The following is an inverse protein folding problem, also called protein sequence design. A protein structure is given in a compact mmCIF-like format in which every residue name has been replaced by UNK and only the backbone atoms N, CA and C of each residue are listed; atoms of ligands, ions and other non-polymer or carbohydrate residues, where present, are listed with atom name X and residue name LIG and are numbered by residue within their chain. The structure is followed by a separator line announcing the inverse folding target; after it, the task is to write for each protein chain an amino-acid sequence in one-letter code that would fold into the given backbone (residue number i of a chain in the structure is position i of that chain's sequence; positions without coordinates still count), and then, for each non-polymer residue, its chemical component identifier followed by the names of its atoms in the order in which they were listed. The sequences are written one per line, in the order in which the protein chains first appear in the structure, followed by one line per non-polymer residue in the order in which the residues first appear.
data_IF_116481896511
#
_entry.id   IF_116481896511
#
_cell.length_a   1.000
_cell.length_b   1.000
_cell.length_c   1.000
_cell.angle_alpha   90.00
_cell.angle_beta   90.00
_cell.angle_gamma   90.00
#
_symmetry.space_group_name_H-M   'P 1'
#
loop_
_entity.id
_entity.type
_entity.pdbx_description
1 polymer ?
#
# COMPACT_ATOMS: atom_id res chain seq x y z
N UNK A 1 17.18 -7.22 -19.55
CA UNK A 1 16.31 -6.92 -20.11
C UNK A 1 15.00 -7.15 -19.33
N UNK A 2 15.42 -8.21 -18.11
CA UNK A 2 13.96 -8.82 -17.26
C UNK A 2 13.59 -7.81 -16.36
N UNK A 3 14.32 -6.79 -15.65
CA UNK A 3 14.01 -6.21 -14.22
C UNK A 3 12.53 -5.26 -14.55
N UNK A 4 12.56 -4.60 -15.84
CA UNK A 4 11.44 -3.67 -16.63
C UNK A 4 9.90 -4.08 -16.45
N UNK A 5 10.22 -6.01 -16.74
CA UNK A 5 9.10 -6.49 -16.96
C UNK A 5 8.62 -7.25 -15.34
N UNK A 6 9.44 -7.07 -14.56
CA UNK A 6 9.19 -7.94 -13.42
C UNK A 6 8.58 -6.66 -12.30
N UNK A 7 9.25 -5.73 -12.40
CA UNK A 7 8.86 -4.41 -11.91
C UNK A 7 7.12 -3.59 -12.38
N UNK A 8 7.07 -3.92 -13.58
CA UNK A 8 5.57 -3.35 -14.19
C UNK A 8 4.90 -4.54 -13.78
N UNK A 9 5.20 -5.83 -13.32
CA UNK A 9 4.32 -7.45 -12.78
C UNK A 9 4.14 -7.16 -11.11
N UNK A 10 4.72 -6.40 -10.20
CA UNK A 10 4.74 -6.39 -9.33
C UNK A 10 3.61 -4.97 -9.19
N UNK A 11 3.90 -3.96 -9.77
CA UNK A 11 3.01 -3.13 -9.74
C UNK A 11 1.57 -3.09 -10.24
N UNK A 12 1.70 -4.06 -11.27
CA UNK A 12 0.35 -4.54 -11.57
C UNK A 12 -0.79 -5.22 -10.64
N UNK A 13 -0.13 -6.24 -9.99
CA UNK A 13 -0.36 -7.45 -8.82
C UNK A 13 -0.66 -6.56 -7.66
N UNK A 14 -0.34 -5.33 -7.11
CA UNK A 14 -0.50 -4.27 -6.08
C UNK A 14 -1.48 -3.35 -6.45
N UNK A 15 -1.64 -3.01 -7.59
CA UNK A 15 -2.99 -2.50 -8.11
C UNK A 15 -4.17 -3.55 -8.06
N UNK A 16 -4.04 -4.49 -8.60
CA UNK A 16 -5.13 -5.03 -8.55
C UNK A 16 -5.62 -5.82 -7.13
N UNK A 17 -4.33 -6.09 -6.35
CA UNK A 17 -4.69 -6.81 -4.52
C UNK A 17 -5.68 -5.01 -3.97
N UNK A 18 -5.27 -3.91 -4.36
CA UNK A 18 -5.91 -2.57 -3.94
C UNK A 18 -7.36 -2.73 -4.52
N UNK A 19 -7.41 -2.91 -5.57
CA UNK A 19 -8.76 -2.84 -5.82
C UNK A 19 -9.60 -3.96 -5.38
N UNK A 20 -9.36 -5.08 -5.66
CA UNK A 20 -10.22 -5.72 -4.99
C UNK A 20 -10.63 -6.33 -3.39
N UNK A 21 -9.34 -5.35 -2.35
CA UNK A 21 -9.72 -5.12 -1.30
C UNK A 21 -10.33 -4.23 -1.31
N UNK A 22 -10.55 -2.84 -1.46
CA UNK A 22 -11.06 -1.92 -1.51
C UNK A 22 -12.85 -2.18 -2.32
N UNK A 23 -12.66 -3.10 -3.67
CA UNK A 23 -14.23 -3.63 -4.05
C UNK A 23 -15.03 -3.94 -3.17
N UNK A 24 -14.25 -4.98 -2.36
CA UNK A 24 -14.84 -6.73 -1.86
C UNK A 24 -14.94 -6.08 -0.22
N UNK A 25 -14.41 -5.07 0.63
CA UNK A 25 -14.37 -4.53 1.16
C UNK A 25 -15.40 -4.92 2.14
N UNK A 26 -17.12 -4.82 2.15
CA UNK A 26 -17.45 -5.48 2.74
C UNK A 26 -17.88 -6.76 2.98
N UNK A 27 -17.92 -7.65 1.58
CA UNK A 27 -17.55 -9.21 2.04
C UNK A 27 -15.96 -9.57 2.96
N UNK A 28 -15.29 -8.80 2.69
CA UNK A 28 -13.84 -8.89 3.69
C UNK A 28 -14.49 -8.85 4.73
N UNK A 29 -15.51 -7.70 4.99
CA UNK A 29 -15.30 -7.43 6.66
C UNK A 29 -16.42 -8.44 7.31
N UNK A 30 -17.21 -8.78 6.77
CA UNK A 30 -18.09 -9.95 7.17
C UNK A 30 -17.54 -11.28 7.55
N UNK A 31 -16.20 -11.65 6.92
CA UNK A 31 -15.32 -12.71 7.45
C UNK A 31 -14.16 -11.85 8.40
N UNK A 32 -13.53 -10.74 8.21
CA UNK A 32 -12.61 -10.60 9.04
C UNK A 32 -13.32 -9.03 9.58
N UNK A 33 -13.77 -8.80 11.02
CA UNK A 33 -14.67 -7.24 10.76
C UNK A 33 -13.63 -6.09 11.36
N UNK A 34 -12.56 -6.45 12.03
CA UNK A 34 -10.81 -5.97 12.19
C UNK A 34 -10.24 -5.43 10.73
N UNK A 35 -10.78 -6.09 9.40
CA UNK A 35 -10.43 -5.36 8.32
C UNK A 35 -9.95 -3.61 7.79
N UNK A 36 -9.24 -2.85 7.95
CA UNK A 36 -9.00 -1.68 7.68
C UNK A 36 -8.16 -1.76 5.83
N UNK A 37 -9.13 -1.49 5.01
CA UNK A 37 -8.36 -1.22 3.59
C UNK A 37 -7.41 -0.33 3.62
N UNK A 38 -7.29 0.83 4.42
CA UNK A 38 -6.12 1.68 4.38
C UNK A 38 -4.98 1.20 4.78
N UNK A 39 -5.12 0.12 5.99
CA UNK A 39 -3.83 -0.29 6.78
C UNK A 39 -3.61 -1.56 5.53
N UNK A 40 -4.39 -2.67 5.00
CA UNK A 40 -4.17 -3.28 3.70
C UNK A 40 -3.42 -2.53 2.77
N UNK A 41 -3.96 -1.38 2.50
CA UNK A 41 -3.15 -0.48 1.66
C UNK A 41 -1.85 0.40 1.92
N UNK A 42 -1.42 0.74 2.80
CA UNK A 42 -0.33 0.80 3.35
C UNK A 42 0.69 -0.27 3.62
N UNK A 43 0.22 -1.73 3.76
CA UNK A 43 1.06 -2.40 3.79
C UNK A 43 1.67 -3.00 2.18
N UNK A 44 0.66 -2.68 1.66
CA UNK A 44 0.52 -3.29 0.41
C UNK A 44 2.01 -2.43 -0.58
N UNK A 45 1.70 -1.11 -0.33
CA UNK A 45 2.48 0.23 -0.78
C UNK A 45 3.64 -0.14 -0.39
N UNK A 46 3.97 -0.74 1.00
CA UNK A 46 4.86 -1.13 1.64
C UNK A 46 6.20 -1.96 1.29
N UNK A 47 5.11 -2.94 0.81
CA UNK A 47 5.79 -4.02 0.72
C UNK A 47 6.43 -4.12 -1.24
N UNK A 48 5.79 -3.22 -1.99
CA UNK A 48 5.72 -2.94 -3.23
C UNK A 48 7.12 -2.11 -3.46
N UNK A 49 7.36 -0.86 -2.90
CA UNK A 49 8.06 -0.15 -2.46
C UNK A 49 9.31 -0.43 -1.90
N UNK A 50 9.28 -1.64 -1.09
CA UNK A 50 10.62 -2.36 -0.69
C UNK A 50 11.10 -3.38 -1.61
N UNK A 51 10.34 -3.99 -2.47
CA UNK A 51 10.71 -4.83 -3.26
C UNK A 51 11.92 -3.77 -4.64
N UNK A 52 10.98 -2.55 -4.66
CA UNK A 52 11.37 -1.85 -5.88
C UNK A 52 12.55 -1.43 -5.51
N UNK A 53 12.87 -1.24 -4.16
CA UNK A 53 14.41 -0.76 -3.80
C UNK A 53 15.64 -1.66 -3.75
N UNK A 54 15.20 -2.71 -3.59
CA UNK A 54 15.99 -3.85 -3.56
C UNK A 54 16.51 -3.75 -5.01
N UNK A 55 15.19 -4.09 -6.08
CA UNK A 55 15.63 -4.34 -7.88
C UNK A 55 16.66 -3.13 -7.87
N UNK A 56 16.07 -1.76 -7.67
CA UNK A 56 16.91 -0.36 -7.79
C UNK A 56 18.36 -0.24 -7.00
N UNK A 57 18.72 -1.25 -5.99
CA UNK A 57 20.14 -1.30 -5.08
C UNK A 57 19.55 0.15 -4.73
N UNK A 58 18.73 0.77 -4.05
CA UNK A 58 18.36 2.22 -4.11
C UNK A 58 18.06 2.60 -2.65
N UNK A 59 18.71 2.33 -1.51
CA UNK A 59 18.26 2.79 -0.11
C UNK A 59 17.02 4.18 0.11
N UNK A 60 17.59 5.07 -0.88
CA UNK A 60 17.05 6.19 -0.71
C UNK A 60 15.19 5.94 -1.05
N UNK A 61 14.64 4.54 -2.28
CA UNK A 61 13.62 4.45 -2.18
C UNK A 61 13.14 4.01 -1.24
N UNK A 62 13.53 2.92 -0.14
CA UNK A 62 13.52 2.03 0.94
C UNK A 62 13.09 2.89 1.71
N UNK A 63 13.90 4.28 2.34
CA UNK A 63 13.72 5.41 3.39
C UNK A 63 12.46 6.13 2.53
N UNK A 64 12.19 6.77 1.56
CA UNK A 64 10.93 7.10 1.22
C UNK A 64 9.76 6.22 1.42
N UNK A 65 9.92 4.74 0.98
CA UNK A 65 8.94 3.89 0.97
C UNK A 65 8.44 3.46 2.26
N UNK A 66 9.21 3.66 3.73
CA UNK A 66 8.82 3.50 4.61
C UNK A 66 8.30 4.86 5.68
N UNK A 67 9.19 5.92 5.08
CA UNK A 67 8.53 7.34 5.78
C UNK A 67 6.40 7.78 5.06
N UNK A 68 6.61 7.16 3.75
CA UNK A 68 5.06 6.86 3.13
C UNK A 68 4.69 5.95 4.28
N UNK A 69 4.65 4.72 4.56
CA UNK A 69 3.65 3.88 5.28
C UNK A 69 3.89 4.46 6.20
N UNK A 70 4.47 4.84 7.22
CA UNK A 70 4.26 5.61 8.24
C UNK A 70 3.30 6.86 8.61
N UNK A 71 3.48 7.66 7.29
CA UNK A 71 2.77 9.11 6.97
C UNK A 71 1.14 8.43 6.81
N UNK A 72 1.05 7.70 6.18
CA UNK A 72 -0.13 7.23 5.58
C UNK A 72 -1.54 7.41 6.72
N UNK A 73 -0.96 6.13 7.63
CA UNK A 73 -2.29 6.16 8.92
C UNK A 73 -2.27 7.37 9.59
N UNK A 74 -0.92 8.36 9.99
CA UNK A 74 -1.07 9.51 10.33
C UNK A 74 -1.90 10.65 9.87
N UNK A 75 -1.79 10.70 8.52
CA UNK A 75 -2.57 11.05 7.32
C UNK A 75 -3.46 10.88 7.36
N UNK A 76 -4.20 9.99 7.57
CA UNK A 76 -5.47 9.01 7.14
C UNK A 76 -6.24 9.79 8.94
N UNK A 77 -5.87 9.94 9.81
CA UNK A 77 -6.33 10.11 11.34
C UNK A 77 -6.53 11.91 11.26
N UNK A 78 -5.56 12.43 10.92
CA UNK A 78 -5.77 14.09 10.81
C UNK A 78 -6.72 14.37 9.96
N UNK A 79 -6.98 14.02 8.51
CA UNK A 79 -8.34 14.39 8.13
C UNK A 79 -9.48 13.83 8.52
N UNK A 80 -9.94 12.81 9.61
CA UNK A 80 -11.08 12.25 9.92
C UNK A 80 -11.04 13.08 11.16
N UNK A 81 -10.32 13.52 11.92
CA UNK A 81 -9.59 14.49 13.36
C UNK A 81 -10.54 16.20 12.36
N UNK A 82 -9.81 16.46 11.43
CA UNK A 82 -10.17 18.18 10.85
C UNK A 82 -11.26 17.76 9.67
N UNK A 83 -11.43 17.18 9.34
CA UNK A 83 -12.08 17.24 8.34
C UNK A 83 -13.10 16.21 8.30
N UNK A 84 -14.37 16.35 8.83
CA UNK A 84 -15.16 15.14 9.08
C UNK A 84 -16.70 15.48 7.98
N UNK A 85 -16.53 16.46 7.51
CA UNK A 85 -17.34 16.75 6.51
C UNK A 85 -17.15 16.77 5.03
#
# INVERSE_FOLDING_TARGET
MIFPRVKAVIGIIALLVLIAGFHYRMEIQQRYPEFDPTLMATGIFFLAGIIYAVIDRNIIIAFITMAVAVAIPYLRQWIVVYWPY
#
